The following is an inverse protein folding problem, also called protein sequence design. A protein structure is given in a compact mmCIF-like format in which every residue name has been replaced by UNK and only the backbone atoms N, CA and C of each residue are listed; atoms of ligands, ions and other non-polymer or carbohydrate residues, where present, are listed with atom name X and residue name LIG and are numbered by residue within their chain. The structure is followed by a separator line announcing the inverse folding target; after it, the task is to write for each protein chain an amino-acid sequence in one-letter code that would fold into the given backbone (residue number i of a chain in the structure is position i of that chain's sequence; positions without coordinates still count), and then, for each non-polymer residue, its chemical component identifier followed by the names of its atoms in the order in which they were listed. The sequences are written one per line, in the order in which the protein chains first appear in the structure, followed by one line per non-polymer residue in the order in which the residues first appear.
data_IF_479908601595
#
_entry.id   IF_479908601595
#
_cell.length_a   1.000
_cell.length_b   1.000
_cell.length_c   1.000
_cell.angle_alpha   90.00
_cell.angle_beta   90.00
_cell.angle_gamma   90.00
#
_symmetry.space_group_name_H-M   'P 1'
#
loop_
_entity.id
_entity.type
_entity.pdbx_description
1 polymer ?
#
# COMPACT_ATOMS: atom_id res chain seq x y z
N UNK A 1 -18.49 -50.17 9.58
CA UNK A 1 -17.30 -48.66 9.02
C UNK A 1 -18.65 -48.43 7.61
N UNK A 2 -19.03 -47.07 7.83
CA UNK A 2 -19.57 -46.11 6.82
C UNK A 2 -19.06 -45.49 6.02
N UNK A 3 -18.09 -46.24 4.96
CA UNK A 3 -17.39 -45.26 3.94
C UNK A 3 -18.24 -44.05 3.76
N UNK A 4 -17.90 -42.66 4.29
CA UNK A 4 -18.27 -41.42 3.34
C UNK A 4 -17.96 -41.17 1.70
N UNK A 5 -19.35 -41.57 1.20
CA UNK A 5 -19.43 -40.91 0.17
C UNK A 5 -19.68 -39.51 0.09
N UNK A 6 -18.98 -38.88 0.00
CA UNK A 6 -19.46 -37.63 -0.39
C UNK A 6 -19.42 -36.54 -1.00
N UNK A 7 -20.76 -37.24 -1.30
CA UNK A 7 -21.64 -36.76 -2.70
C UNK A 7 -20.40 -35.17 -3.62
N UNK A 8 -20.27 -35.89 -4.78
CA UNK A 8 -19.59 -34.43 -5.53
C UNK A 8 -20.08 -33.21 -5.81
N UNK A 9 -21.88 -33.31 -5.70
CA UNK A 9 -22.45 -32.19 -5.39
C UNK A 9 -22.66 -31.51 -4.07
N UNK A 10 -22.30 -31.73 -2.71
CA UNK A 10 -21.85 -31.60 -1.53
C UNK A 10 -20.29 -30.92 -1.98
N UNK A 11 -19.43 -31.59 -2.48
CA UNK A 11 -17.77 -31.22 -3.00
C UNK A 11 -17.84 -29.56 -3.63
N UNK A 12 -18.51 -30.10 -4.83
CA UNK A 12 -19.15 -28.59 -5.72
C UNK A 12 -19.71 -27.37 -4.82
N UNK A 13 -20.28 -27.91 -3.99
CA UNK A 13 -21.28 -26.89 -3.50
C UNK A 13 -20.20 -26.37 -2.44
N UNK A 14 -19.56 -26.74 -1.63
CA UNK A 14 -18.57 -26.14 -1.19
C UNK A 14 -17.41 -25.61 -1.97
N UNK A 15 -16.75 -26.00 -2.57
CA UNK A 15 -15.90 -25.28 -3.27
C UNK A 15 -16.60 -23.88 -4.41
N UNK A 16 -17.93 -23.73 -4.82
CA UNK A 16 -18.48 -22.83 -5.16
C UNK A 16 -18.84 -22.28 -3.92
N UNK A 17 -19.33 -22.12 -3.07
CA UNK A 17 -19.23 -21.26 -1.42
C UNK A 17 -18.18 -20.76 -0.94
N UNK A 18 -16.96 -21.53 -1.15
CA UNK A 18 -15.46 -20.73 -0.75
C UNK A 18 -15.17 -19.96 -1.68
N UNK A 19 -14.98 -20.20 -3.14
CA UNK A 19 -14.70 -19.30 -4.28
C UNK A 19 -15.81 -17.43 -3.91
N UNK A 20 -17.07 -18.22 -3.84
CA UNK A 20 -17.93 -16.43 -3.56
C UNK A 20 -17.72 -16.05 -1.87
N UNK A 21 -17.11 -16.84 -0.97
CA UNK A 21 -17.04 -16.38 0.11
C UNK A 21 -15.68 -15.43 -0.06
N UNK A 22 -14.29 -16.04 -1.06
CA UNK A 22 -12.86 -15.61 -1.26
C UNK A 22 -12.99 -14.01 -2.01
N UNK A 23 -14.18 -14.23 -2.80
CA UNK A 23 -14.42 -13.06 -3.98
C UNK A 23 -14.99 -11.80 -3.10
N UNK A 24 -16.09 -12.11 -1.94
CA UNK A 24 -16.23 -11.15 -1.23
C UNK A 24 -15.10 -10.33 0.10
N UNK A 25 -14.67 -11.61 0.45
CA UNK A 25 -13.52 -10.98 1.15
C UNK A 25 -12.12 -9.92 0.35
N UNK A 26 -12.36 -10.79 -1.35
CA UNK A 26 -11.36 -9.70 -1.78
C UNK A 26 -12.25 -8.40 -2.33
N UNK A 27 -13.01 -8.14 -2.18
CA UNK A 27 -13.87 -6.78 -2.58
C UNK A 27 -14.16 -6.05 -1.08
N UNK A 28 -14.55 -6.90 0.00
CA UNK A 28 -13.96 -6.19 1.50
C UNK A 28 -12.76 -5.61 2.00
N UNK A 29 -11.37 -6.26 1.38
CA UNK A 29 -10.23 -6.25 1.05
C UNK A 29 -9.89 -4.62 0.10
N UNK A 30 -10.04 -4.67 -0.72
CA UNK A 30 -10.48 -3.36 -1.82
C UNK A 30 -10.76 -2.44 -1.25
N UNK A 31 -12.10 -2.27 -0.60
CA UNK A 31 -12.81 -1.10 -0.12
C UNK A 31 -11.94 -0.68 1.76
N UNK A 32 -11.22 -1.43 2.12
CA UNK A 32 -10.79 -1.03 3.67
C UNK A 32 -9.33 -0.54 3.07
N UNK A 33 -8.67 -0.98 2.07
CA UNK A 33 -7.57 -0.70 1.71
C UNK A 33 -7.78 1.25 0.81
N UNK A 34 -9.07 1.41 0.25
CA UNK A 34 -8.90 2.72 -0.57
C UNK A 34 -9.39 3.96 0.69
N UNK A 35 -10.05 3.06 1.74
CA UNK A 35 -10.11 4.05 3.10
C UNK A 35 -8.64 4.00 3.73
N UNK A 36 -7.91 3.44 4.06
CA UNK A 36 -6.39 3.45 4.30
C UNK A 36 -6.02 4.46 3.57
N UNK A 37 -5.87 4.21 2.11
CA UNK A 37 -5.20 5.87 1.48
C UNK A 37 -4.70 6.86 1.93
N UNK A 38 -6.77 7.01 1.93
CA UNK A 38 -7.25 8.31 2.44
C UNK A 38 -6.28 8.85 3.92
N UNK A 39 -6.33 8.11 4.97
CA UNK A 39 -5.68 7.95 6.28
C UNK A 39 -4.28 8.01 6.03
N UNK A 40 -3.65 7.32 5.12
CA UNK A 40 -2.08 7.10 4.65
C UNK A 40 -1.94 8.39 4.39
N UNK A 41 -2.58 9.41 3.22
CA UNK A 41 -2.24 10.76 2.40
C UNK A 41 -2.08 11.80 4.04
N UNK A 42 -3.04 11.71 4.41
CA UNK A 42 -3.47 12.79 5.49
C UNK A 42 -2.73 12.67 6.96
N UNK A 43 -1.84 11.58 6.98
CA UNK A 43 -0.91 10.99 8.12
C UNK A 43 0.47 11.75 7.21
N UNK A 44 0.80 10.41 6.12
CA UNK A 44 1.82 10.71 5.54
C UNK A 44 2.44 12.25 5.07
N UNK A 45 1.33 12.40 4.59
CA UNK A 45 1.90 14.19 3.90
C UNK A 45 2.29 15.31 4.96
N UNK A 46 1.94 15.26 6.23
CA UNK A 46 2.67 16.12 7.19
C UNK A 46 3.89 15.64 7.94
N UNK A 47 3.99 14.21 7.85
CA UNK A 47 5.13 12.96 8.47
C UNK A 47 6.04 13.66 7.65
N UNK A 48 5.84 13.28 6.24
CA UNK A 48 6.76 12.85 5.10
C UNK A 48 7.38 14.60 4.86
N UNK A 49 6.48 15.60 4.85
CA UNK A 49 6.83 16.99 4.57
C UNK A 49 7.42 17.93 6.12
N UNK A 50 7.32 17.55 6.94
CA UNK A 50 7.91 17.75 7.96
C UNK A 50 9.53 16.94 8.12
N UNK A 51 10.17 15.78 7.68
CA UNK A 51 10.89 15.41 7.58
C UNK A 51 11.63 15.46 6.36
N UNK A 52 10.92 15.57 5.41
CA UNK A 52 11.77 16.39 4.12
C UNK A 52 12.02 17.74 4.12
N UNK A 53 11.58 18.83 5.24
CA UNK A 53 12.11 19.76 5.20
C UNK A 53 12.94 20.24 6.34
N UNK A 54 12.87 19.29 7.11
CA UNK A 54 14.27 19.69 8.02
C UNK A 54 15.52 18.64 7.48
N UNK A 55 15.57 17.54 7.31
CA UNK A 55 16.34 17.30 6.37
C UNK A 55 16.88 17.82 5.04
N UNK A 56 15.99 18.16 4.20
CA UNK A 56 16.33 18.84 2.67
C UNK A 56 16.82 20.12 2.62
N UNK A 57 16.36 20.64 4.07
CA UNK A 57 17.11 21.89 4.32
C UNK A 57 18.52 22.10 4.27
N UNK A 58 18.79 21.01 4.96
CA UNK A 58 20.26 20.98 5.88
C UNK A 58 21.22 20.48 4.40
N UNK A 59 20.48 19.36 3.80
CA UNK A 59 21.10 18.74 2.37
C UNK A 59 21.20 19.71 1.21
N UNK A 60 20.45 20.42 0.84
CA UNK A 60 19.93 21.23 0.04
C UNK A 60 21.42 22.64 0.48
N UNK A 61 21.14 23.31 1.52
CA UNK A 61 22.17 24.33 2.06
C UNK A 61 23.63 23.97 2.11
N UNK A 62 23.74 22.43 2.02
CA UNK A 62 25.43 22.38 2.25
C UNK A 62 25.60 21.80 0.82
N UNK A 63 24.66 21.66 -0.32
CA UNK A 63 24.81 21.65 -1.48
C UNK A 63 24.98 22.57 -2.11
N UNK A 64 24.28 23.73 -1.97
CA UNK A 64 24.31 25.18 -2.20
C UNK A 64 25.48 25.46 -2.03
N UNK A 65 26.36 25.53 -0.58
CA UNK A 65 27.55 25.82 -0.65
C UNK A 65 28.67 25.00 -1.03
N UNK A 66 28.61 24.03 -1.88
CA UNK A 66 29.50 23.28 -2.40
C UNK A 66 29.56 23.11 -3.84
N UNK A 67 28.19 23.91 -4.17
CA UNK A 67 28.71 23.70 -5.95
C UNK A 67 27.86 24.91 -6.45
N UNK A 68 27.19 25.84 -5.60
CA UNK A 68 26.49 27.24 -5.87
C UNK A 68 25.12 27.29 -6.37
N UNK A 69 24.42 28.06 -6.91
CA UNK A 69 23.15 28.27 -7.79
C UNK A 69 22.96 27.82 -9.13
N UNK A 70 24.35 27.31 -9.47
CA UNK A 70 24.77 27.17 -11.27
C UNK A 70 23.99 25.77 -11.89
N UNK A 71 24.32 25.74 -12.79
CA UNK A 71 23.74 24.01 -13.88
C UNK A 71 23.97 22.85 -12.77
N UNK A 72 25.70 23.09 -12.47
CA UNK A 72 26.03 21.73 -11.60
C UNK A 72 25.26 21.29 -10.64
N UNK A 73 24.55 22.14 -9.63
CA UNK A 73 23.19 21.88 -8.59
C UNK A 73 22.30 20.93 -8.97
N UNK A 74 22.02 21.14 -10.40
CA UNK A 74 20.79 20.11 -10.82
C UNK A 74 21.41 18.99 -11.56
N UNK A 75 22.56 19.00 -12.15
CA UNK A 75 22.94 18.20 -13.09
C UNK A 75 23.94 16.97 -12.31
N UNK A 76 24.14 17.06 -11.28
CA UNK A 76 25.18 16.11 -10.51
C UNK A 76 26.65 16.41 -11.05
#
# INVERSE_FOLDING_TARGET
MPGSDASLDDVLSNASYEDDDLRIAQQEWEESLHQLQQLVSIVLLPVFGKWLGRRWSQWAYARYLRVGLGKAFFTG
#
